data_IF_487568380065
#
_entry.id   IF_487568380065
#
_cell.length_a   1.000
_cell.length_b   1.000
_cell.length_c   1.000
_cell.angle_alpha   90.00
_cell.angle_beta   90.00
_cell.angle_gamma   90.00
#
_symmetry.space_group_name_H-M   'P 1'
#
loop_
_entity.id
_entity.type
_entity.pdbx_description
1 polymer ?
#
# COMPACT_ATOMS: atom_id res chain seq x y z
N UNK A 1 30.82 -65.21 13.06
CA UNK A 1 29.80 -63.89 12.73
C UNK A 1 28.63 -63.40 13.55
N UNK A 2 29.45 -62.62 13.74
CA UNK A 2 28.97 -61.30 14.92
C UNK A 2 27.94 -60.86 14.77
N UNK A 3 26.72 -60.66 14.53
CA UNK A 3 25.46 -59.83 14.80
C UNK A 3 25.27 -58.93 15.37
N UNK A 4 25.45 -57.43 14.70
CA UNK A 4 25.87 -56.22 15.29
C UNK A 4 24.11 -56.23 15.64
N UNK A 5 23.68 -56.17 17.13
CA UNK A 5 21.86 -55.32 17.17
C UNK A 5 21.76 -54.10 15.95
N UNK A 6 20.13 -54.09 15.38
CA UNK A 6 20.10 -52.78 15.03
C UNK A 6 20.07 -51.39 16.18
N UNK A 7 20.96 -50.44 15.65
CA UNK A 7 21.12 -49.53 16.14
C UNK A 7 19.00 -48.88 16.41
N UNK A 8 18.61 -48.74 17.45
CA UNK A 8 17.60 -48.06 18.14
C UNK A 8 17.94 -46.48 18.11
N UNK A 9 17.59 -45.60 17.00
CA UNK A 9 18.10 -44.28 17.25
C UNK A 9 16.57 -43.99 17.44
N UNK A 10 16.67 -42.80 18.36
CA UNK A 10 15.05 -42.51 18.53
C UNK A 10 14.76 -41.34 17.71
N UNK A 11 13.68 -41.42 17.48
CA UNK A 11 12.32 -40.64 16.80
C UNK A 11 12.69 -38.86 17.35
N UNK A 12 12.80 -37.83 16.95
CA UNK A 12 12.66 -37.15 16.97
C UNK A 12 11.65 -36.44 17.27
N UNK A 13 11.35 -35.49 18.48
CA UNK A 13 10.07 -35.00 18.71
C UNK A 13 9.36 -34.16 17.84
N UNK A 14 7.62 -34.22 18.22
CA UNK A 14 6.63 -34.12 16.82
C UNK A 14 7.12 -32.39 16.97
N UNK A 15 6.55 -31.69 15.72
CA UNK A 15 7.08 -30.14 15.24
C UNK A 15 5.67 -29.49 16.75
N UNK A 16 6.22 -28.57 16.96
CA UNK A 16 5.62 -27.70 17.67
C UNK A 16 3.81 -27.19 16.72
N UNK A 17 2.56 -27.65 17.72
CA UNK A 17 1.18 -27.26 17.10
C UNK A 17 1.51 -25.57 16.10
N UNK A 18 0.70 -25.35 14.93
CA UNK A 18 1.10 -23.71 14.30
C UNK A 18 0.61 -23.11 15.34
N UNK A 19 1.14 -21.60 15.34
CA UNK A 19 0.77 -20.75 15.97
C UNK A 19 -0.55 -20.33 15.63
N UNK A 20 -1.70 -20.35 16.47
CA UNK A 20 -2.68 -19.76 16.01
C UNK A 20 -2.23 -18.09 15.08
N UNK A 21 -2.60 -17.62 13.72
CA UNK A 21 -2.62 -16.50 13.37
C UNK A 21 -3.48 -15.47 13.72
N UNK A 22 -2.59 -14.88 14.67
CA UNK A 22 -3.32 -13.45 15.70
C UNK A 22 -3.33 -12.29 14.14
N UNK A 23 -4.81 -11.64 14.23
CA UNK A 23 -5.38 -11.00 13.72
C UNK A 23 -4.50 -9.32 13.64
N UNK A 24 -4.01 -9.20 12.60
CA UNK A 24 -2.96 -7.87 12.99
C UNK A 24 -3.84 -6.85 13.39
N UNK A 25 -3.87 -6.12 14.06
CA UNK A 25 -4.57 -5.27 14.68
C UNK A 25 -4.42 -3.75 13.98
N UNK A 26 -3.23 -3.45 13.35
CA UNK A 26 -2.59 -2.85 11.95
C UNK A 26 -4.36 -2.15 11.29
N UNK A 27 -5.08 -3.62 10.58
CA UNK A 27 -6.40 -2.99 10.09
C UNK A 27 -7.44 -2.19 10.14
N UNK A 28 -7.38 -2.19 11.95
CA UNK A 28 -8.39 -1.79 12.48
C UNK A 28 -8.13 0.13 12.42
N UNK A 29 -6.73 0.27 12.54
CA UNK A 29 -6.36 1.59 12.74
C UNK A 29 -6.14 2.37 11.43
N UNK A 30 -5.83 1.59 10.08
CA UNK A 30 -5.71 1.98 8.82
C UNK A 30 -6.90 3.11 8.38
N UNK A 31 -6.68 4.27 7.57
CA UNK A 31 -7.35 4.75 6.64
C UNK A 31 -8.40 4.13 5.63
N UNK A 32 -9.48 3.98 5.91
CA UNK A 32 -10.28 3.38 5.45
C UNK A 32 -10.48 3.68 3.76
N UNK A 33 -10.08 3.24 2.82
CA UNK A 33 -10.75 3.44 0.89
C UNK A 33 -11.98 3.40 0.93
N UNK A 34 -12.39 4.86 0.15
CA UNK A 34 -14.12 4.52 -0.14
C UNK A 34 -14.55 3.28 -0.81
N UNK A 35 -16.00 3.17 -0.58
CA UNK A 35 -16.66 1.97 -1.37
C UNK A 35 -16.81 2.84 -2.54
N UNK A 36 -16.80 1.91 -3.49
CA UNK A 36 -17.35 2.03 -4.93
C UNK A 36 -18.67 2.94 -5.10
N UNK A 37 -19.48 2.99 -4.40
CA UNK A 37 -20.80 3.98 -4.06
C UNK A 37 -19.86 5.04 -3.93
N UNK A 38 -19.34 5.35 -2.93
CA UNK A 38 -18.97 6.83 -2.42
C UNK A 38 -17.94 7.13 -3.47
N UNK A 39 -16.98 6.50 -4.05
CA UNK A 39 -16.00 6.90 -5.18
C UNK A 39 -17.37 7.48 -7.05
N UNK A 40 -18.03 7.10 -6.89
CA UNK A 40 -19.10 7.44 -7.63
C UNK A 40 -19.93 8.76 -7.16
N UNK A 41 -20.61 8.97 -5.96
CA UNK A 41 -20.83 9.93 -5.36
C UNK A 41 -19.77 10.97 -5.71
N UNK A 42 -18.78 10.77 -5.30
CA UNK A 42 -17.54 12.14 -5.46
C UNK A 42 -17.16 12.61 -7.00
N UNK A 43 -17.40 11.49 -7.41
CA UNK A 43 -17.24 11.33 -8.97
C UNK A 43 -17.82 12.67 -9.81
N UNK A 44 -19.47 12.62 -9.22
CA UNK A 44 -20.43 13.16 -9.36
C UNK A 44 -20.16 14.37 -9.13
N UNK A 45 -19.90 14.71 -8.09
CA UNK A 45 -20.09 16.17 -6.99
C UNK A 45 -18.73 16.70 -7.81
N UNK A 46 -17.84 15.93 -8.22
CA UNK A 46 -16.74 16.76 -8.90
C UNK A 46 -16.63 17.14 -10.08
N UNK A 47 -17.17 16.47 -11.02
CA UNK A 47 -18.34 16.62 -12.18
C UNK A 47 -18.86 18.24 -12.27
N UNK A 48 -19.69 18.15 -11.38
CA UNK A 48 -20.66 19.36 -11.15
C UNK A 48 -19.94 20.63 -10.23
N UNK A 49 -19.19 20.15 -9.89
CA UNK A 49 -17.80 21.88 -9.48
C UNK A 49 -17.47 22.03 -10.68
N UNK A 50 -17.07 20.87 -11.26
CA UNK A 50 -15.98 21.80 -12.56
C UNK A 50 -17.05 22.28 -13.22
N UNK A 51 -18.54 22.14 -13.67
CA UNK A 51 -19.48 22.60 -14.75
C UNK A 51 -19.87 24.31 -14.10
N UNK A 52 -19.91 24.04 -12.84
CA UNK A 52 -20.76 25.26 -11.97
C UNK A 52 -19.53 26.62 -11.76
N UNK A 53 -18.55 26.16 -11.35
CA UNK A 53 -17.68 26.80 -10.73
C UNK A 53 -16.22 27.36 -11.42
N UNK A 54 -16.01 28.60 -11.39
CA UNK A 54 -14.79 28.98 -12.12
C UNK A 54 -13.63 27.91 -11.66
N UNK A 55 -12.36 28.16 -12.28
CA UNK A 55 -11.08 27.02 -11.85
C UNK A 55 -10.67 27.81 -10.57
N UNK A 56 -10.60 28.77 -10.12
CA UNK A 56 -10.13 29.55 -8.96
C UNK A 56 -11.17 28.97 -7.63
N UNK A 57 -12.42 28.43 -7.99
CA UNK A 57 -13.38 28.52 -7.00
C UNK A 57 -13.37 27.06 -6.21
N UNK A 58 -13.02 26.26 -7.62
CA UNK A 58 -13.05 24.79 -7.23
C UNK A 58 -11.71 24.44 -6.88
N UNK A 59 -10.79 25.02 -7.05
CA UNK A 59 -9.67 24.53 -6.37
C UNK A 59 -9.54 25.08 -5.05
N UNK A 60 -10.54 26.00 -4.58
CA UNK A 60 -10.51 26.49 -3.32
C UNK A 60 -11.47 24.83 -2.29
N UNK A 61 -12.27 24.33 -2.77
CA UNK A 61 -12.77 23.56 -2.83
C UNK A 61 -12.17 22.35 -2.63
N UNK A 62 -11.65 21.92 -3.52
CA UNK A 62 -10.74 20.69 -3.71
C UNK A 62 -9.78 20.63 -3.07
N UNK A 63 -9.07 22.15 -2.44
CA UNK A 63 -7.93 21.98 -1.40
C UNK A 63 -8.17 22.04 -0.02
N UNK A 64 -9.55 22.43 0.45
CA UNK A 64 -10.30 22.40 1.45
C UNK A 64 -9.83 21.77 2.53
N UNK A 65 -8.91 21.67 3.48
CA UNK A 65 -8.86 20.87 5.00
C UNK A 65 -7.55 19.82 4.63
N UNK A 66 -7.18 20.00 2.90
CA UNK A 66 -5.49 19.09 2.93
C UNK A 66 -4.28 19.58 3.43
N UNK A 67 -3.32 19.12 3.75
CA UNK A 67 -2.25 20.07 4.21
C UNK A 67 -1.39 19.58 3.97
N UNK A 68 -0.31 20.34 2.92
CA UNK A 68 0.53 19.94 2.28
C UNK A 68 1.61 19.10 3.12
N UNK A 69 2.17 18.01 2.20
CA UNK A 69 3.29 16.85 2.94
C UNK A 69 4.29 17.78 2.34
N UNK A 70 5.17 18.50 3.69
CA UNK A 70 6.53 18.37 3.41
C UNK A 70 7.14 17.49 3.35
N UNK A 71 7.75 17.06 2.30
CA UNK A 71 8.72 15.69 1.75
C UNK A 71 10.22 16.89 1.97
N UNK A 72 10.97 16.39 3.52
CA UNK A 72 12.12 17.06 3.92
C UNK A 72 13.06 16.80 2.34
N UNK A 73 13.61 17.13 1.86
CA UNK A 73 14.69 16.74 0.84
C UNK A 73 15.49 16.42 1.80
N UNK A 74 15.98 15.19 1.41
CA UNK A 74 17.79 15.18 1.89
C UNK A 74 18.51 15.74 0.94
N UNK A 75 19.35 16.23 2.00
CA UNK A 75 20.48 17.51 1.45
C UNK A 75 20.80 16.75 -0.14
N UNK A 76 20.75 16.34 -1.30
CA UNK A 76 21.79 16.14 -1.95
C UNK A 76 22.11 14.52 -2.16
N UNK A 77 21.69 13.81 -2.77
CA UNK A 77 21.54 13.03 -4.00
C UNK A 77 20.74 12.86 -4.74
N UNK A 78 21.15 12.92 -6.11
CA UNK A 78 20.62 13.34 -7.33
C UNK A 78 19.61 12.26 -7.84
N UNK A 79 18.19 12.07 -7.68
CA UNK A 79 17.37 11.47 -8.14
C UNK A 79 17.06 10.97 -9.46
N UNK A 80 18.04 10.73 -10.26
CA UNK A 80 17.60 10.63 -11.95
C UNK A 80 16.24 10.09 -11.89
N UNK A 81 15.39 10.81 -12.12
CA UNK A 81 14.15 10.89 -12.66
C UNK A 81 14.04 10.32 -14.04
N UNK A 82 14.38 9.11 -14.37
CA UNK A 82 14.48 8.66 -15.78
C UNK A 82 13.17 8.94 -16.31
N UNK A 83 13.00 9.67 -16.86
CA UNK A 83 12.11 10.42 -18.27
C UNK A 83 12.31 8.95 -18.91
N UNK A 84 11.13 8.37 -18.94
CA UNK A 84 11.15 7.01 -19.99
C UNK A 84 10.46 8.06 -21.13
N UNK A 85 11.15 8.33 -22.09
CA UNK A 85 11.31 8.78 -23.39
C UNK A 85 11.47 7.45 -23.94
N UNK A 86 10.38 6.13 -24.05
CA UNK A 86 10.15 5.72 -25.70
C UNK A 86 9.99 6.75 -26.86
N UNK A 87 11.50 6.44 -27.20
CA UNK A 87 12.27 6.65 -28.63
C UNK A 87 13.04 5.69 -29.24
N UNK A 88 11.60 4.41 -29.13
CA UNK A 88 12.58 3.19 -30.34
C UNK A 88 12.35 3.51 -32.00
N UNK A 89 12.48 3.98 -32.43
CA UNK A 89 13.68 3.76 -33.34
C UNK A 89 12.79 3.16 -34.68
N UNK A 90 12.73 3.79 -35.90
CA UNK A 90 12.83 3.78 -37.17
C UNK A 90 11.91 3.18 -38.08
#
# INVERSE_FOLDING_TARGET
MENKPPSSTPSPPPPPPPTPLQNNPSIDYEPRTLSEHEINLAREAAIHIMNTHTKEEALKIFLAGLVPVTISRPSKEEVVVSDGTDDELN
#
